data_IF_535181169646
#
_entry.id   IF_535181169646
#
_cell.length_a   1.000
_cell.length_b   1.000
_cell.length_c   1.000
_cell.angle_alpha   90.00
_cell.angle_beta   90.00
_cell.angle_gamma   90.00
#
_symmetry.space_group_name_H-M   'P 1'
#
loop_
_entity.id
_entity.type
_entity.pdbx_description
1 polymer ?
#
# COMPACT_ATOMS: atom_id res chain seq x y z
N UNK A 1 0.35 14.83 7.98
CA UNK A 1 1.93 14.83 7.51
C UNK A 1 2.64 13.46 7.78
N UNK A 2 3.53 12.92 6.91
CA UNK A 2 4.48 11.75 7.19
C UNK A 2 6.01 12.05 7.16
N UNK A 3 6.17 11.43 8.35
CA UNK A 3 7.82 11.59 8.59
C UNK A 3 9.00 10.42 8.46
N UNK A 4 9.95 10.59 7.94
CA UNK A 4 10.81 9.53 7.52
C UNK A 4 10.63 8.90 6.12
N UNK A 5 9.99 9.68 5.25
CA UNK A 5 9.38 9.52 3.78
C UNK A 5 10.85 9.72 3.42
N UNK A 6 11.95 8.38 2.28
CA UNK A 6 12.42 8.70 2.15
C UNK A 6 12.75 9.09 0.74
N UNK A 7 14.07 9.77 -0.11
CA UNK A 7 14.28 10.33 -0.94
C UNK A 7 14.67 9.76 -1.85
N UNK A 8 13.78 9.24 -3.15
CA UNK A 8 13.70 8.56 -4.02
C UNK A 8 12.81 8.98 -5.27
N UNK A 9 12.92 8.23 -6.19
CA UNK A 9 12.17 9.04 -7.41
C UNK A 9 10.55 8.10 -7.20
N UNK A 10 10.56 6.91 -7.22
CA UNK A 10 9.40 6.83 -6.88
C UNK A 10 8.33 7.71 -5.94
N UNK A 11 8.84 8.23 -4.88
CA UNK A 11 8.15 8.93 -4.16
C UNK A 11 8.05 10.49 -4.47
N UNK A 12 8.66 10.84 -5.26
CA UNK A 12 8.62 12.48 -6.22
C UNK A 12 8.03 11.93 -7.50
N UNK A 13 7.35 10.69 -7.91
CA UNK A 13 6.76 10.37 -8.92
C UNK A 13 5.28 10.55 -8.16
N UNK A 14 5.07 9.91 -7.56
CA UNK A 14 3.72 10.19 -6.33
C UNK A 14 3.32 11.44 -6.33
N UNK A 15 4.39 12.22 -5.45
CA UNK A 15 4.08 13.93 -5.28
C UNK A 15 3.16 14.30 -6.64
N UNK A 16 4.31 14.43 -7.96
CA UNK A 16 3.70 14.77 -8.65
C UNK A 16 2.16 14.80 -9.18
N UNK A 17 2.07 13.08 -9.39
CA UNK A 17 0.99 12.28 -9.51
C UNK A 17 -0.56 13.59 -8.38
N UNK A 18 0.16 13.78 -7.23
CA UNK A 18 -1.04 14.10 -5.83
C UNK A 18 -1.32 15.59 -6.81
N UNK A 19 -0.11 16.30 -6.99
CA UNK A 19 0.00 17.67 -7.23
C UNK A 19 -0.89 18.20 -8.10
N UNK A 20 -0.42 17.06 -9.49
CA UNK A 20 -1.57 17.37 -10.88
C UNK A 20 -2.71 17.11 -10.35
N UNK A 21 -3.08 16.25 -9.68
CA UNK A 21 -4.43 15.90 -9.47
C UNK A 21 -5.08 17.24 -8.61
N UNK A 22 -4.03 18.08 -8.06
CA UNK A 22 -5.03 19.27 -7.09
C UNK A 22 -4.65 19.38 -5.41
N UNK A 23 -3.99 18.29 -5.19
CA UNK A 23 -2.75 18.03 -4.31
C UNK A 23 -2.08 19.68 -3.89
N UNK A 24 -1.96 19.97 -2.59
CA UNK A 24 -0.61 20.28 -2.44
C UNK A 24 0.44 20.02 -0.90
N UNK A 25 1.58 19.52 -2.02
CA UNK A 25 2.45 18.42 -1.34
C UNK A 25 4.02 19.70 -0.98
N UNK A 26 4.07 19.46 0.21
CA UNK A 26 5.82 20.12 0.53
C UNK A 26 6.52 19.56 1.56
N UNK A 27 7.66 19.51 1.20
CA UNK A 27 8.54 18.37 1.46
C UNK A 27 9.60 19.25 2.56
N UNK A 28 9.67 18.88 4.00
CA UNK A 28 10.84 19.72 4.30
C UNK A 28 11.97 18.15 4.86
N UNK A 29 12.93 18.12 4.51
CA UNK A 29 13.99 16.70 4.39
C UNK A 29 13.21 15.78 4.36
N UNK A 30 13.03 14.58 5.00
CA UNK A 30 12.07 13.38 5.15
C UNK A 30 10.94 13.58 5.69
N UNK A 31 10.21 14.87 5.90
CA UNK A 31 8.90 14.87 6.27
C UNK A 31 8.14 15.79 5.44
N UNK A 32 6.91 15.19 4.70
CA UNK A 32 5.96 15.40 3.95
C UNK A 32 4.62 15.99 4.50
N UNK A 33 4.26 17.33 3.94
CA UNK A 33 3.01 17.55 4.39
C UNK A 33 2.45 17.66 3.14
N UNK A 34 0.81 16.81 3.35
CA UNK A 34 -0.05 16.77 2.68
C UNK A 34 -1.45 17.18 2.38
N UNK A 35 -1.75 18.34 1.58
CA UNK A 35 -3.12 19.03 1.83
C UNK A 35 -4.25 18.27 0.70
N UNK A 36 -4.83 17.58 0.74
CA UNK A 36 -5.43 17.05 -0.22
C UNK A 36 -7.08 17.34 -0.39
N UNK A 37 -7.10 18.76 0.08
CA UNK A 37 -8.30 19.34 -0.09
C UNK A 37 -8.69 20.23 -1.61
N UNK A 38 -7.76 19.60 -1.89
CA UNK A 38 -8.11 20.08 -3.64
C UNK A 38 -7.63 19.32 -4.69
N UNK A 39 -7.44 17.84 -4.00
CA UNK A 39 -8.06 16.65 -4.81
C UNK A 39 -9.21 16.71 -5.90
N UNK A 40 -8.93 16.62 -7.04
CA UNK A 40 -10.71 16.38 -7.87
C UNK A 40 -10.26 15.36 -8.75
N UNK A 41 -11.79 14.62 -8.78
CA UNK A 41 -11.69 13.00 -9.65
C UNK A 41 -11.38 13.43 -11.19
N UNK A 42 -10.24 13.56 -11.80
CA UNK A 42 -9.96 13.71 -13.10
C UNK A 42 -9.10 12.43 -13.63
N UNK A 43 -8.77 12.44 -14.97
CA UNK A 43 -8.27 11.23 -15.62
C UNK A 43 -6.91 11.68 -15.35
N UNK A 44 -5.56 10.37 -14.87
CA UNK A 44 -4.39 10.53 -14.64
C UNK A 44 -3.50 10.62 -15.84
N UNK A 45 -2.79 11.44 -15.74
CA UNK A 45 -2.00 11.67 -17.10
C UNK A 45 -1.12 10.12 -17.04
N UNK A 46 -1.09 9.45 -18.28
CA UNK A 46 -0.85 8.27 -19.07
C UNK A 46 0.66 8.23 -18.77
N UNK A 47 1.45 9.14 -19.16
CA UNK A 47 2.81 8.76 -18.84
C UNK A 47 3.52 8.61 -17.72
N UNK A 48 3.15 8.91 -16.69
CA UNK A 48 3.73 9.09 -15.72
C UNK A 48 3.49 7.35 -14.91
N UNK A 49 1.78 7.37 -14.76
CA UNK A 49 1.41 6.46 -14.18
C UNK A 49 1.78 5.09 -14.87
N UNK A 50 2.10 5.00 -15.65
CA UNK A 50 2.59 3.67 -16.30
C UNK A 50 4.13 3.45 -16.05
N UNK A 51 4.80 4.48 -15.50
CA UNK A 51 6.22 4.26 -15.33
C UNK A 51 6.38 4.33 -13.28
N UNK A 52 5.13 3.91 -12.79
CA UNK A 52 4.98 3.92 -11.02
C UNK A 52 4.29 2.61 -11.32
N UNK A 53 4.00 1.11 -10.71
CA UNK A 53 3.74 0.58 -9.98
C UNK A 53 2.77 0.62 -9.37
N UNK A 54 3.10 1.66 -8.12
CA UNK A 54 2.55 1.67 -6.55
C UNK A 54 1.11 2.65 -7.37
N UNK A 55 0.70 3.06 -8.48
CA UNK A 55 -0.30 3.95 -8.82
C UNK A 55 -1.37 3.91 -8.97
N UNK A 56 -1.21 1.99 -9.00
CA UNK A 56 -2.83 1.04 -8.34
C UNK A 56 -3.61 0.97 -7.34
N UNK A 57 -2.59 1.98 -6.06
CA UNK A 57 -3.33 2.39 -5.16
C UNK A 57 -4.58 3.28 -5.20
N UNK A 58 -4.17 4.10 -6.27
CA UNK A 58 -5.18 5.09 -6.46
C UNK A 58 -6.88 4.54 -6.97
N UNK A 59 -6.81 3.75 -7.48
CA UNK A 59 -7.91 2.76 -7.61
C UNK A 59 -8.97 2.65 -6.45
N UNK A 60 -8.30 2.15 -4.92
CA UNK A 60 -9.15 1.59 -3.76
C UNK A 60 -9.05 3.66 -3.32
N UNK A 61 -8.62 4.32 -3.46
CA UNK A 61 -8.88 5.92 -2.68
C UNK A 61 -9.50 6.67 -3.23
N UNK A 62 -9.46 6.59 -4.47
CA UNK A 62 -10.46 7.57 -5.29
C UNK A 62 -11.53 6.85 -5.29
N UNK A 63 -11.82 5.61 -5.72
CA UNK A 63 -12.84 4.86 -5.66
C UNK A 63 -13.91 5.27 -4.02
N UNK A 64 -13.09 4.97 -2.89
CA UNK A 64 -13.76 5.66 -1.66
C UNK A 64 -14.09 6.97 -1.57
N UNK A 65 -13.31 7.87 -1.94
CA UNK A 65 -13.42 8.98 -2.27
C UNK A 65 -14.72 9.43 -3.20
N UNK A 66 -14.56 9.07 -4.37
CA UNK A 66 -15.44 9.65 -5.54
C UNK A 66 -16.25 8.54 -5.99
N UNK A 67 -16.12 7.76 -5.59
CA UNK A 67 -17.36 6.44 -6.20
C UNK A 67 -16.84 6.18 -7.20
N UNK A 68 -16.04 7.29 -7.81
CA UNK A 68 -15.24 6.93 -9.35
C UNK A 68 -13.52 7.03 -9.55
N UNK A 69 -13.37 6.25 -10.28
CA UNK A 69 -11.47 6.51 -10.52
C UNK A 69 -11.05 5.85 -11.82
N UNK A 70 -10.64 6.56 -12.76
CA UNK A 70 -9.82 6.38 -14.52
C UNK A 70 -8.14 6.52 -13.81
N UNK A 71 -7.47 5.32 -14.06
CA UNK A 71 -6.13 5.22 -13.92
C UNK A 71 -5.80 4.37 -15.22
N UNK A 72 -5.09 4.85 -15.51
CA UNK A 72 -3.70 4.26 -16.31
C UNK A 72 -3.33 3.08 -16.06
N UNK A 73 -3.16 1.61 -16.73
CA UNK A 73 -2.87 0.19 -16.58
C UNK A 73 -1.75 0.06 -15.84
N UNK A 74 -1.34 0.34 -14.53
CA UNK A 74 0.21 0.32 -13.72
C UNK A 74 1.13 -0.75 -14.62
N UNK A 75 2.35 0.31 -14.77
CA UNK A 75 3.91 -0.35 -15.25
C UNK A 75 4.19 -1.04 -14.56
N UNK A 76 5.93 -0.19 -14.89
CA UNK A 76 6.97 0.27 -14.49
C UNK A 76 7.45 -0.97 -13.55
N UNK A 77 7.39 -2.29 -13.92
CA UNK A 77 8.39 -4.02 -13.63
C UNK A 77 8.40 -5.04 -14.35
N UNK A 78 9.39 -5.01 -14.81
CA UNK A 78 10.24 -6.25 -15.39
C UNK A 78 9.70 -7.55 -14.87
N UNK A 79 9.56 -7.72 -13.98
CA UNK A 79 9.32 -8.70 -13.33
C UNK A 79 8.38 -9.42 -13.57
N UNK A 80 8.12 -9.81 -14.84
CA UNK A 80 6.95 -10.86 -15.20
C UNK A 80 5.79 -10.55 -14.71
N UNK A 81 4.42 -11.05 -15.39
CA UNK A 81 3.14 -10.68 -15.15
C UNK A 81 2.44 -10.72 -13.53
N UNK A 82 2.01 -9.22 -13.23
CA UNK A 82 1.36 -9.49 -11.63
C UNK A 82 0.01 -8.54 -12.19
N UNK A 83 -1.00 -9.95 -12.21
CA UNK A 83 -2.36 -9.15 -12.58
C UNK A 83 -2.85 -8.32 -11.43
N UNK A 84 -3.77 -7.80 -11.47
CA UNK A 84 -4.66 -6.91 -10.41
C UNK A 84 -5.81 -7.31 -10.26
N UNK A 85 -6.13 -9.12 -10.72
CA UNK A 85 -7.99 -9.33 -10.39
C UNK A 85 -8.15 -9.40 -9.16
N UNK A 86 -6.98 -9.72 -8.57
CA UNK A 86 -7.38 -9.86 -7.18
C UNK A 86 -8.29 -8.22 -6.58
N UNK A 87 -7.69 -7.17 -6.93
CA UNK A 87 -7.85 -5.91 -6.70
C UNK A 87 -9.53 -5.62 -7.57
N UNK A 88 -9.01 -6.04 -8.53
CA UNK A 88 -10.89 -5.56 -8.96
C UNK A 88 -12.04 -6.69 -8.63
N UNK A 89 -11.52 -7.84 -8.28
CA UNK A 89 -12.56 -8.55 -7.60
C UNK A 89 -12.76 -8.29 -6.37
N UNK A 90 -12.29 -7.80 -5.34
CA UNK A 90 -12.88 -7.12 -4.30
C UNK A 90 -13.57 -5.68 -4.53
N UNK A 91 -13.03 -4.82 -5.21
CA UNK A 91 -13.91 -3.39 -6.05
C UNK A 91 -15.12 -3.75 -6.88
N UNK A 92 -15.70 -4.80 -7.36
CA UNK A 92 -16.46 -5.64 -7.97
C UNK A 92 -17.51 -6.17 -6.88
N UNK A 93 -16.86 -6.65 -5.89
CA UNK A 93 -17.64 -7.33 -4.53
C UNK A 93 -18.17 -6.19 -4.11
N UNK A 94 -17.56 -5.13 -3.79
CA UNK A 94 -17.84 -4.04 -2.94
C UNK A 94 -18.57 -2.58 -4.03
N UNK A 95 -19.63 -3.45 -5.31
CA UNK A 95 -20.26 -2.38 -5.91
C UNK A 95 -19.57 -1.73 -6.84
N UNK A 96 -18.33 -2.13 -7.50
CA UNK A 96 -17.97 -1.12 -8.35
C UNK A 96 -17.94 -1.56 -9.81
N UNK A 97 -18.63 -0.97 -10.79
CA UNK A 97 -18.26 -1.56 -12.25
C UNK A 97 -17.04 -1.17 -12.68
N UNK A 98 -16.37 -2.08 -13.56
CA UNK A 98 -15.23 -1.88 -14.28
C UNK A 98 -15.17 -1.68 -16.08
N UNK A 99 -14.64 -1.16 -16.41
CA UNK A 99 -14.74 -0.77 -17.82
C UNK A 99 -13.30 -0.20 -18.43
N UNK A 100 -12.61 -0.60 -19.27
CA UNK A 100 -11.21 -0.40 -20.27
C UNK A 100 -11.60 1.23 -21.30
N UNK A 101 -10.67 2.01 -20.62
CA UNK A 101 -11.25 2.92 -22.00
C UNK A 101 -10.00 3.31 -22.64
N UNK A 102 -9.40 3.10 -23.50
CA UNK A 102 -8.03 3.23 -24.35
C UNK A 102 -7.15 1.95 -23.22
N UNK A 103 -6.17 2.77 -23.02
CA UNK A 103 -4.83 2.19 -22.22
C UNK A 103 -5.42 2.73 -20.34
N UNK A 104 -6.43 3.30 -20.09
CA UNK A 104 -6.82 3.63 -19.12
C UNK A 104 -7.99 2.41 -18.64
N UNK A 105 -7.93 1.91 -17.44
CA UNK A 105 -9.25 1.09 -16.33
C UNK A 105 -9.79 2.67 -15.54
N UNK A 106 -11.18 2.31 -15.98
CA UNK A 106 -12.47 2.76 -15.07
C UNK A 106 -12.74 2.05 -14.05
N UNK A 107 -12.82 2.58 -12.97
CA UNK A 107 -14.04 2.00 -11.61
C UNK A 107 -15.13 2.79 -11.58
N UNK A 108 -16.23 2.69 -11.33
CA UNK A 108 -17.43 3.42 -11.00
C UNK A 108 -18.52 2.11 -10.41
N UNK A 109 -19.11 3.19 -9.52
CA UNK A 109 -20.04 2.60 -8.25
C UNK A 109 -21.30 2.99 -8.61
N UNK A 110 -21.40 3.59 -10.14
CA UNK A 110 -22.56 4.62 -10.45
C UNK A 110 -23.24 5.37 -10.02
N UNK A 111 -22.56 6.21 -9.23
CA UNK A 111 -23.35 7.24 -8.24
C UNK A 111 -24.10 6.53 -7.08
N UNK A 112 -24.10 5.41 -6.74
CA UNK A 112 -24.01 4.53 -5.67
C UNK A 112 -23.24 4.63 -4.52
N UNK A 113 -23.19 4.54 -3.53
CA UNK A 113 -21.96 4.45 -2.22
C UNK A 113 -21.62 3.19 -2.33
N UNK A 114 -20.06 3.09 -2.66
CA UNK A 114 -19.07 1.70 -2.41
C UNK A 114 -19.94 1.19 -0.92
N UNK A 115 -19.96 -0.28 -1.25
CA UNK A 115 -20.65 -0.80 0.07
C UNK A 115 -19.59 -1.84 0.83
N UNK A 116 -19.79 -2.17 2.08
CA UNK A 116 -19.36 -3.36 2.93
C UNK A 116 -19.35 -4.83 2.12
N UNK A 117 -18.07 -5.56 1.84
CA UNK A 117 -18.20 -6.95 1.50
C UNK A 117 -17.31 -7.39 2.38
N UNK A 118 -17.85 -9.44 1.95
CA UNK A 118 -17.50 -10.44 2.32
C UNK A 118 -16.01 -10.72 1.06
N UNK A 119 -15.01 -10.53 1.44
CA UNK A 119 -13.74 -10.78 0.28
C UNK A 119 -12.54 -11.70 0.64
N UNK A 120 -12.41 -12.54 -0.14
CA UNK A 120 -12.32 -13.86 0.29
C UNK A 120 -10.78 -13.78 -0.92
N UNK A 121 -9.65 -13.42 -0.45
CA UNK A 121 -8.52 -13.42 -1.48
C UNK A 121 -7.94 -14.51 -2.23
N UNK A 122 -7.90 -15.30 -3.25
CA UNK A 122 -7.75 -16.60 -3.80
C UNK A 122 -6.16 -16.66 -3.28
N UNK A 123 -5.40 -15.80 -3.70
CA UNK A 123 -3.94 -15.95 -3.26
C UNK A 123 -3.42 -14.89 -2.59
N UNK A 124 -2.34 -14.70 -1.31
CA UNK A 124 -2.01 -14.16 -0.47
C UNK A 124 -1.54 -12.50 -1.87
N UNK A 125 -2.15 -11.60 -1.42
CA UNK A 125 -1.64 -10.25 -1.96
C UNK A 125 -1.63 -9.07 -1.24
N UNK A 126 -0.19 -8.31 -1.16
CA UNK A 126 -0.66 -7.53 0.02
C UNK A 126 -1.05 -6.26 -1.06
N UNK A 127 -0.69 -6.27 -2.07
CA UNK A 127 -1.54 -4.93 -3.17
C UNK A 127 -2.82 -4.86 -2.77
N UNK A 128 -3.34 -5.90 -3.06
CA UNK A 128 -4.96 -6.17 -3.26
C UNK A 128 -5.49 -6.35 -1.79
N UNK A 129 -4.55 -6.05 -0.74
CA UNK A 129 -5.26 -6.35 0.40
C UNK A 129 -5.16 -4.29 0.78
N UNK A 130 -3.91 -3.83 1.11
CA UNK A 130 -4.49 -2.80 0.87
C UNK A 130 -5.62 -2.18 0.16
N UNK A 131 -5.45 -1.73 -0.98
CA UNK A 131 -6.28 -1.17 -1.74
C UNK A 131 -7.76 -1.95 -1.58
N UNK A 132 -7.91 -2.93 -0.73
CA UNK A 132 -9.38 -3.13 -0.24
C UNK A 132 -9.81 -2.29 0.48
N UNK A 133 -8.50 -2.70 1.64
CA UNK A 133 -8.50 -1.56 2.63
C UNK A 133 -8.56 0.08 2.32
N UNK A 134 -8.04 0.87 1.57
CA UNK A 134 -8.36 2.14 1.04
C UNK A 134 -9.90 2.34 0.73
N UNK A 135 -10.00 1.38 -0.34
CA UNK A 135 -11.93 1.78 -0.78
C UNK A 135 -13.08 1.13 0.46
N UNK A 136 -12.39 0.42 1.47
CA UNK A 136 -13.36 0.06 2.47
C UNK A 136 -13.54 1.22 3.83
N UNK A 137 -12.55 1.89 3.62
CA UNK A 137 -12.83 3.04 4.65
C UNK A 137 -13.86 3.77 4.94
N UNK A 138 -14.54 3.99 3.37
CA UNK A 138 -15.64 4.95 3.61
C UNK A 138 -16.70 3.97 2.50
N UNK A 139 -16.68 2.73 2.78
CA UNK A 139 -17.81 2.09 2.07
C UNK A 139 -18.67 1.41 3.45
N UNK A 140 -20.00 1.96 2.54
CA UNK A 140 -21.01 1.83 3.87
C UNK A 140 -21.14 0.57 4.36
N UNK A 141 -21.34 0.33 5.38
CA UNK A 141 -21.16 -1.15 6.63
C UNK A 141 -19.86 -1.46 6.83
N UNK A 142 -20.07 -3.20 6.67
CA UNK A 142 -19.02 -3.66 7.24
C UNK A 142 -18.38 -4.74 6.04
N UNK A 143 -16.89 -4.12 6.09
CA UNK A 143 -16.33 -5.04 5.08
C UNK A 143 -15.64 -5.88 5.81
N UNK A 144 -15.31 -7.30 5.31
CA UNK A 144 -14.20 -8.27 5.80
C UNK A 144 -13.19 -9.06 4.55
N UNK A 145 -12.04 -8.99 4.98
CA UNK A 145 -11.10 -9.16 3.98
C UNK A 145 -10.18 -10.88 4.72
N UNK A 146 -10.51 -11.70 3.79
CA UNK A 146 -10.40 -12.81 4.90
C UNK A 146 -8.93 -13.61 3.69
N UNK A 147 -7.77 -14.23 4.36
CA UNK A 147 -6.53 -14.67 3.64
C UNK A 147 -5.81 -13.36 3.19
N UNK A 148 -5.96 -12.15 3.80
CA UNK A 148 -5.38 -11.01 4.08
C UNK A 148 -3.62 -11.58 3.74
N UNK A 149 -2.94 -10.56 3.45
CA UNK A 149 -1.82 -10.09 3.92
C UNK A 149 -1.75 -9.38 5.43
N UNK A 150 -0.57 -10.19 5.73
CA UNK A 150 -0.03 -10.13 7.28
C UNK A 150 1.33 -9.29 7.37
N UNK A 151 2.25 -8.77 6.62
CA UNK A 151 3.60 -7.76 6.15
C UNK A 151 3.23 -6.65 6.98
N UNK A 152 4.17 -6.75 7.59
CA UNK A 152 4.17 -4.79 8.32
C UNK A 152 3.61 -3.51 7.66
N UNK A 153 4.02 -3.83 6.46
CA UNK A 153 3.13 -2.69 5.53
C UNK A 153 1.95 -2.40 5.88
N UNK A 154 0.97 -3.54 5.75
CA UNK A 154 -0.64 -3.71 6.15
C UNK A 154 -0.80 -2.95 7.50
N UNK A 155 0.11 -3.26 8.80
CA UNK A 155 -0.63 -3.14 9.87
C UNK A 155 -0.30 -1.54 10.04
N UNK A 156 0.65 -0.85 8.79
CA UNK A 156 1.41 0.54 9.52
C UNK A 156 -0.06 1.62 8.81
N UNK A 157 -0.18 0.65 7.36
CA UNK A 157 -1.05 1.18 6.53
C UNK A 157 -2.56 1.29 7.90
N UNK A 158 -2.97 0.60 8.60
CA UNK A 158 -4.43 0.41 9.10
C UNK A 158 -3.87 1.38 10.13
N UNK A 159 -2.71 1.63 11.16
CA UNK A 159 -2.46 2.76 12.14
C UNK A 159 -2.40 3.45 10.97
N UNK A 160 -1.85 4.23 9.90
CA UNK A 160 -2.49 5.42 9.99
C UNK A 160 -3.66 5.63 9.62
N UNK A 161 -4.86 4.74 8.67
CA UNK A 161 -5.92 4.71 8.46
C UNK A 161 -6.57 5.07 9.93
N UNK A 162 -6.52 4.17 11.51
CA UNK A 162 -6.88 4.74 12.04
C UNK A 162 -6.68 5.71 12.67
N UNK A 163 -5.43 6.30 12.68
CA UNK A 163 -5.02 7.40 13.39
C UNK A 163 -5.78 8.87 12.55
N UNK A 164 -6.34 8.64 11.44
CA UNK A 164 -7.11 9.12 10.39
C UNK A 164 -8.64 9.23 10.57
N UNK A 165 -9.04 8.19 11.97
CA UNK A 165 -10.65 7.82 12.33
C UNK A 165 -11.20 6.99 11.50
N UNK A 166 -10.41 5.74 10.48
CA UNK A 166 -11.12 4.37 10.18
C UNK A 166 -11.42 3.42 11.49
N UNK A 167 -12.30 2.74 11.07
CA UNK A 167 -12.42 1.56 12.34
C UNK A 167 -11.77 0.24 11.29
N UNK A 168 -9.93 -0.47 11.48
CA UNK A 168 -9.78 -1.10 11.06
C UNK A 168 -9.04 -2.25 11.93
N UNK A 169 -9.54 -3.29 11.77
CA UNK A 169 -9.22 -4.49 13.22
C UNK A 169 -8.44 -5.73 12.14
N UNK A 170 -8.11 -6.87 12.96
CA UNK A 170 -7.13 -7.72 12.17
C UNK A 170 -5.99 -7.19 11.12
N UNK A 171 -5.47 -5.82 11.25
CA UNK A 171 -4.68 -6.11 10.48
C UNK A 171 -3.08 -6.86 11.25
N UNK A 172 -2.13 -7.33 10.20
CA UNK A 172 -1.21 -8.54 10.73
C UNK A 172 -2.31 -9.59 10.38
N UNK A 173 -2.60 -10.21 10.66
CA UNK A 173 -3.68 -11.35 10.84
C UNK A 173 -4.24 -11.63 9.83
N UNK A 174 -5.04 -13.27 9.29
CA UNK A 174 -5.44 -13.16 7.81
C UNK A 174 -6.95 -12.78 7.52
N UNK A 175 -7.38 -12.44 8.59
CA UNK A 175 -8.69 -11.41 8.40
C UNK A 175 -8.50 -10.40 9.39
N UNK A 176 -9.44 -9.70 8.37
CA UNK A 176 -8.98 -7.90 8.30
C UNK A 176 -10.64 -7.47 8.18
N UNK A 177 -11.14 -6.62 9.59
CA UNK A 177 -12.22 -5.97 9.28
C UNK A 177 -12.37 -4.75 9.46
N UNK A 178 -12.85 -4.32 8.70
CA UNK A 178 -13.31 -2.54 8.56
C UNK A 178 -15.07 -1.99 8.59
N UNK A 179 -15.21 -1.04 9.06
CA UNK A 179 -16.41 -0.51 9.26
C UNK A 179 -16.39 0.69 8.72
N UNK A 180 -17.00 0.98 7.89
CA UNK A 180 -16.53 2.54 6.78
C UNK A 180 -17.48 3.45 8.06
N UNK A 181 -16.64 4.33 7.55
CA UNK A 181 -16.65 5.56 8.23
C UNK A 181 -17.07 6.89 6.72
N UNK A 182 -17.81 7.92 7.43
CA UNK A 182 -18.53 9.49 6.63
C UNK A 182 -17.35 9.73 6.61
N UNK A 183 -16.13 10.11 7.34
CA UNK A 183 -14.94 11.30 7.60
C UNK A 183 -13.97 10.00 8.07
N UNK A 184 -12.67 10.75 7.24
CA UNK A 184 -11.22 10.95 8.14
C UNK A 184 -10.78 12.19 7.53
N UNK A 185 -9.94 11.75 8.81
CA UNK A 185 -9.16 13.44 9.55
C UNK A 185 -8.08 13.41 9.00
N UNK A 186 -6.86 14.82 9.37
CA UNK A 186 -5.45 14.61 9.34
C UNK A 186 -5.01 14.13 10.69
N UNK A 187 -3.87 13.21 9.78
CA UNK A 187 -2.55 12.88 11.03
C UNK A 187 -1.36 13.09 10.96
N UNK A 188 -0.40 12.78 11.94
CA UNK A 188 0.91 12.83 11.50
C UNK A 188 1.22 11.48 11.84
N UNK A 189 2.08 10.70 10.82
CA UNK A 189 2.35 9.21 10.94
C UNK A 189 3.85 9.35 10.27
N UNK A 190 4.56 8.27 11.37
CA UNK A 190 5.61 7.86 10.92
C UNK A 190 6.30 6.83 9.79
N UNK A 191 6.63 6.89 8.66
CA UNK A 191 6.21 5.51 8.09
C UNK A 191 7.55 4.24 8.53
N UNK A 192 7.51 3.36 8.44
CA UNK A 192 7.97 2.59 9.11
C UNK A 192 8.97 1.92 8.02
N UNK A 193 10.33 1.65 8.23
CA UNK A 193 11.77 0.94 7.83
C UNK A 193 11.25 -0.10 6.50
N UNK A 194 11.90 0.39 5.19
CA UNK A 194 11.69 -0.75 4.36
C UNK A 194 12.54 -2.20 5.09
N UNK A 195 11.65 -3.23 5.06
CA UNK A 195 11.62 -4.68 5.16
C UNK A 195 12.58 -5.18 3.90
N UNK A 196 12.49 -4.86 2.62
CA UNK A 196 12.50 -5.75 1.56
C UNK A 196 14.10 -4.54 1.21
N UNK A 197 14.66 -3.66 1.58
CA UNK A 197 15.86 -2.77 1.82
C UNK A 197 16.89 -3.50 2.51
N UNK A 198 15.85 -3.87 4.14
CA UNK A 198 17.06 -4.24 5.03
C UNK A 198 17.26 -5.64 4.22
N UNK A 199 16.49 -6.61 4.13
CA UNK A 199 16.43 -7.73 3.71
C UNK A 199 17.76 -7.89 2.76
N UNK A 200 17.65 -6.81 1.63
CA UNK A 200 18.78 -6.99 0.74
C UNK A 200 20.36 -6.62 1.02
N UNK A 201 20.03 -5.95 2.23
CA UNK A 201 21.49 -5.68 2.66
C UNK A 201 22.07 -6.53 3.58
N UNK A 202 20.86 -7.68 4.46
CA UNK A 202 21.51 -8.57 5.21
C UNK A 202 21.75 -9.38 4.21
N UNK A 203 21.27 -9.75 3.08
CA UNK A 203 21.49 -10.98 2.25
C UNK A 203 23.57 -10.49 1.51
N UNK A 204 23.42 -9.30 1.02
CA UNK A 204 24.66 -8.58 0.74
C UNK A 204 25.97 -9.31 1.51
N UNK A 205 25.46 -8.66 2.90
CA UNK A 205 26.52 -8.80 4.38
C UNK A 205 26.71 -9.76 4.43
N UNK A 206 25.78 -11.00 4.48
CA UNK A 206 26.24 -12.66 4.71
C UNK A 206 26.88 -13.05 3.60
N UNK A 207 26.86 -12.51 2.44
CA UNK A 207 27.61 -12.73 0.87
C UNK A 207 28.80 -13.11 1.20
N UNK A 208 29.15 -11.64 1.31
CA UNK A 208 30.50 -11.09 1.05
C UNK A 208 31.35 -9.86 2.05
N UNK A 209 30.43 -9.98 3.02
CA UNK A 209 30.66 -8.68 3.74
C UNK A 209 31.51 -9.13 5.20
N UNK A 210 32.42 -8.22 5.52
CA UNK A 210 33.15 -8.48 6.35
C UNK A 210 33.04 -7.33 8.23
N UNK A 211 31.99 -7.54 8.50
CA UNK A 211 31.79 -6.42 9.45
C UNK A 211 30.36 -5.70 8.96
N UNK A 212 29.23 -5.64 7.87
CA UNK A 212 28.31 -4.70 7.88
C UNK A 212 27.54 -4.77 9.17
N UNK A 213 27.19 -3.32 9.91
CA UNK A 213 25.95 -2.95 10.71
C UNK A 213 25.22 -1.98 9.99
N UNK A 214 24.20 -2.89 10.14
CA UNK A 214 22.52 -2.22 9.64
C UNK A 214 21.90 -1.57 10.49
N UNK A 215 21.55 -0.37 10.34
CA UNK A 215 20.34 0.61 11.73
C UNK A 215 19.15 0.78 10.67
N UNK A 216 18.69 1.23 11.74
CA UNK A 216 17.23 1.51 11.16
C UNK A 216 16.08 0.35 10.84
N UNK A 217 16.33 -0.69 11.27
CA UNK A 217 15.98 -1.85 11.24
C UNK A 217 14.76 -2.49 12.21
N UNK A 218 13.51 -2.76 11.88
CA UNK A 218 12.73 -3.36 12.59
C UNK A 218 12.77 -4.68 12.78
N UNK A 219 13.06 -5.02 13.48
CA UNK A 219 13.69 -6.83 13.48
C UNK A 219 12.07 -7.58 13.45
N UNK A 220 11.51 -7.17 14.40
CA UNK A 220 10.03 -7.92 14.44
C UNK A 220 9.22 -8.08 13.74
N UNK A 221 9.69 -6.71 12.44
CA UNK A 221 8.96 -7.10 10.80
C UNK A 221 9.77 -8.12 10.68
N UNK A 222 10.80 -9.20 10.30
CA UNK A 222 11.89 -10.48 10.14
C UNK A 222 11.01 -11.70 10.58
N UNK A 223 10.47 -11.15 11.82
CA UNK A 223 9.96 -12.37 12.51
C UNK A 223 8.47 -12.44 11.60
N UNK A 224 7.89 -12.12 11.44
CA UNK A 224 6.32 -12.08 10.71
C UNK A 224 6.65 -12.77 9.05
N UNK A 225 7.94 -12.70 8.75
CA UNK A 225 8.32 -13.31 7.64
C UNK A 225 8.74 -14.59 7.24
N UNK A 226 8.97 -15.17 8.45
CA UNK A 226 9.70 -16.88 8.26
C UNK A 226 10.31 -16.83 7.46
N UNK A 227 11.32 -15.65 7.17
CA UNK A 227 12.81 -15.52 6.67
C UNK A 227 13.90 -16.08 7.57
N UNK A 228 13.42 -15.82 8.64
CA UNK A 228 14.45 -16.63 9.82
C UNK A 228 14.80 -18.10 9.41
N UNK A 229 13.47 -18.79 9.28
CA UNK A 229 13.43 -20.42 8.61
C UNK A 229 14.14 -20.78 7.42
N UNK A 230 14.57 -19.68 6.05
CA UNK A 230 15.21 -19.83 5.20
C UNK A 230 16.66 -19.73 5.41
N UNK A 231 17.16 -18.41 6.32
CA UNK A 231 17.91 -18.57 7.38
C UNK A 231 18.64 -19.04 8.34
N UNK A 232 17.67 -19.83 8.87
CA UNK A 232 18.40 -21.50 9.51
C UNK A 232 18.90 -21.75 8.71
N UNK A 233 19.08 -22.31 7.65
CA UNK A 233 20.00 -23.14 6.31
C UNK A 233 21.04 -22.27 6.11
N UNK A 234 20.69 -20.99 6.62
CA UNK A 234 22.19 -20.53 6.01
C UNK A 234 22.78 -20.00 6.96
N UNK A 235 22.24 -19.96 8.31
CA UNK A 235 22.98 -19.43 9.33
C UNK A 235 23.60 -20.19 10.40
N UNK A 236 24.55 -21.35 10.38
CA UNK A 236 25.06 -22.23 11.18
C UNK A 236 27.12 -21.54 11.25
N UNK A 237 26.69 -21.01 10.02
CA UNK A 237 28.46 -20.04 9.74
C UNK A 237 27.71 -18.56 10.07
N UNK A 238 26.85 -18.02 10.27
CA UNK A 238 25.99 -16.49 10.64
C UNK A 238 26.43 -16.12 12.23
N UNK A 239 25.96 -17.47 13.00
CA UNK A 239 25.90 -17.02 14.41
C UNK A 239 27.04 -16.55 15.38
N UNK A 240 27.94 -15.46 14.26
CA UNK A 240 29.08 -15.24 15.03
C UNK A 240 28.91 -14.06 14.17
N UNK A 241 27.91 -13.48 13.85
CA UNK A 241 28.45 -11.93 12.98
C UNK A 241 27.16 -10.74 13.48
N UNK A 242 25.99 -11.50 13.70
CA UNK A 242 24.80 -10.89 13.77
C UNK A 242 24.44 -10.36 14.72
N UNK A 243 24.97 -10.45 15.99
CA UNK A 243 24.71 -9.86 17.45
C UNK A 243 25.81 -9.14 18.12
N UNK A 244 26.46 -8.21 17.58
CA UNK A 244 27.84 -7.84 18.83
C UNK A 244 26.79 -5.86 18.44
#
# INVERSE_FOLDING_TARGET
TLDGVPDISDVDSLIEIMEIMGAKVKREGDTLEIDPRGVKNQPMPYGKINSLRASYYFYGSLLSRFGEATVGLPGGCDLGPRPIDLHLKAFEAMGASISYEGEAMRLSTEGEPIHGAHIYMDTVSVGATINTMLAATKAKGRTTIENAAREPEIIDVATLLNNMGAHIRGAGTDIITIEGVDYLHGTRHQVIPDRIEAGTYIALAAAIGEGIRITNVNVSSFAVLRILSIWRVILPSLKKWAFA
#
